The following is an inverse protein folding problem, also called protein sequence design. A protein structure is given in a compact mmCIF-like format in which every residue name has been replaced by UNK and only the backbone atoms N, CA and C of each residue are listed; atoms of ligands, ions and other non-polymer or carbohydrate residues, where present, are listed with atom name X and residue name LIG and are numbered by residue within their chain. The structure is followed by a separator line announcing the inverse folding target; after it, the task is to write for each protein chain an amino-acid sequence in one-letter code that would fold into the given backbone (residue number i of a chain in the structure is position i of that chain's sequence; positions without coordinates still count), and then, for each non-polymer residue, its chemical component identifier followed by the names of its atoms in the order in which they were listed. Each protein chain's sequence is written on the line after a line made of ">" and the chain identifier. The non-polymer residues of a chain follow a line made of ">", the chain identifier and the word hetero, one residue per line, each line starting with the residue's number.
data_IF_425242279128
#
_entry.id   IF_425242279128
#
_cell.length_a   1.000
_cell.length_b   1.000
_cell.length_c   1.000
_cell.angle_alpha   90.00
_cell.angle_beta   90.00
_cell.angle_gamma   90.00
#
_symmetry.space_group_name_H-M   'P 1'
#
loop_
_entity.id
_entity.type
_entity.pdbx_description
1 polymer ?
#
# COMPACT_ATOMS: atom_id res chain seq x y z
N UNK A 1 21.13 2.33 48.25
CA UNK A 1 21.57 2.93 46.29
C UNK A 1 21.52 4.08 46.23
N UNK A 2 22.49 5.29 45.92
CA UNK A 2 22.75 6.38 46.22
C UNK A 2 21.83 6.89 44.97
N UNK A 3 21.08 7.61 44.57
CA UNK A 3 20.47 8.04 43.37
C UNK A 3 21.55 9.18 42.83
N UNK A 4 22.13 8.83 41.71
CA UNK A 4 22.78 10.53 41.05
C UNK A 4 21.65 11.72 40.78
N UNK A 5 22.15 12.54 41.79
CA UNK A 5 21.74 13.92 41.41
C UNK A 5 21.92 14.38 40.64
N UNK A 6 21.62 14.22 38.75
CA UNK A 6 22.21 15.09 37.74
C UNK A 6 21.50 16.20 38.00
N UNK A 7 22.85 17.37 38.11
CA UNK A 7 21.90 18.94 37.87
C UNK A 7 22.03 19.34 36.62
N UNK A 8 20.65 20.26 36.70
CA UNK A 8 20.33 20.86 35.57
C UNK A 8 21.59 21.71 34.68
N UNK A 9 22.40 22.11 35.11
CA UNK A 9 23.43 22.43 34.69
C UNK A 9 24.17 21.10 34.09
N UNK A 10 24.66 19.76 34.42
CA UNK A 10 25.06 19.19 33.87
C UNK A 10 24.00 18.25 33.02
N UNK A 11 22.52 18.45 33.07
CA UNK A 11 21.94 18.25 31.75
C UNK A 11 22.07 19.00 30.87
N UNK A 12 22.01 20.44 30.54
CA UNK A 12 21.69 21.36 29.54
C UNK A 12 23.33 21.37 29.71
N UNK A 13 24.63 20.75 30.13
CA UNK A 13 25.75 20.58 29.05
C UNK A 13 25.49 19.45 27.91
N UNK A 14 25.22 18.08 28.34
CA UNK A 14 24.82 17.60 27.95
C UNK A 14 23.76 17.23 26.61
N UNK A 15 23.20 18.07 27.26
CA UNK A 15 22.16 18.57 25.74
C UNK A 15 22.92 19.29 24.29
N UNK A 16 23.57 20.56 24.91
CA UNK A 16 24.63 20.77 24.32
C UNK A 16 25.71 20.58 23.03
N UNK A 17 26.45 19.60 24.05
CA UNK A 17 27.19 18.53 23.73
C UNK A 17 26.67 17.64 22.58
N UNK A 18 25.54 16.80 22.65
CA UNK A 18 24.56 16.36 21.81
C UNK A 18 24.02 17.27 20.40
N UNK A 19 23.94 18.16 20.85
CA UNK A 19 23.24 19.18 19.10
C UNK A 19 24.54 19.70 18.58
N UNK A 20 25.87 19.71 19.75
CA UNK A 20 26.76 20.29 18.70
C UNK A 20 27.73 18.96 18.19
N UNK A 21 27.67 17.75 18.86
CA UNK A 21 27.69 16.49 17.94
C UNK A 21 27.15 16.11 16.77
N UNK A 22 25.44 16.25 16.86
CA UNK A 22 24.81 16.67 15.84
C UNK A 22 25.12 17.11 14.55
N UNK A 23 25.37 18.68 14.87
CA UNK A 23 25.43 19.37 14.23
C UNK A 23 27.26 19.02 13.43
N UNK A 24 28.13 18.87 14.31
CA UNK A 24 29.23 17.96 13.24
C UNK A 24 29.07 16.82 12.38
N UNK A 25 28.02 15.81 12.84
CA UNK A 25 27.84 14.40 12.13
C UNK A 25 26.89 15.17 10.99
N UNK A 26 26.27 16.16 10.56
CA UNK A 26 25.64 16.53 9.63
C UNK A 26 26.85 17.65 8.50
N UNK A 27 27.39 18.12 9.11
CA UNK A 27 28.39 18.84 8.52
C UNK A 27 29.65 18.09 7.50
N UNK A 28 30.13 16.92 8.22
CA UNK A 28 30.85 15.96 7.43
C UNK A 28 29.93 14.99 6.71
N UNK A 29 28.87 14.25 7.02
CA UNK A 29 27.95 13.63 6.46
C UNK A 29 26.85 13.91 5.70
N UNK A 30 26.69 15.25 5.45
CA UNK A 30 25.62 16.23 4.37
C UNK A 30 24.55 16.51 5.25
N UNK A 31 23.34 15.64 5.96
CA UNK A 31 22.21 15.33 6.31
C UNK A 31 21.83 14.53 7.47
N UNK A 32 21.21 15.30 8.20
CA UNK A 32 20.76 14.33 9.20
C UNK A 32 19.58 14.40 9.60
N UNK A 33 18.59 13.39 9.94
CA UNK A 33 17.58 12.94 10.70
C UNK A 33 16.20 13.64 10.08
N UNK A 34 14.86 12.61 9.65
CA UNK A 34 13.99 12.23 10.02
C UNK A 34 13.63 12.67 11.32
N UNK A 35 12.77 13.66 11.89
CA UNK A 35 12.42 14.37 13.04
C UNK A 35 10.90 13.83 12.26
N UNK A 36 10.42 13.41 13.59
CA UNK A 36 8.77 12.89 13.38
C UNK A 36 7.77 12.77 12.26
N UNK A 37 8.53 12.78 11.22
CA UNK A 37 7.20 12.39 10.03
C UNK A 37 6.89 13.54 9.51
N UNK A 38 7.72 14.54 10.01
CA UNK A 38 7.19 16.18 8.94
C UNK A 38 8.58 16.25 7.72
N UNK A 39 8.71 15.20 7.39
CA UNK A 39 9.80 15.07 6.11
C UNK A 39 11.45 16.40 5.84
N UNK A 40 11.19 17.22 7.82
CA UNK A 40 12.51 17.96 7.56
C UNK A 40 13.38 17.81 8.19
N UNK A 41 14.73 18.16 7.44
CA UNK A 41 15.94 17.78 7.29
C UNK A 41 16.95 19.06 8.06
N UNK A 42 17.90 18.55 8.71
CA UNK A 42 18.83 19.62 9.01
C UNK A 42 19.89 18.82 7.96
N UNK A 43 20.47 20.09 7.33
CA UNK A 43 21.42 19.99 6.30
C UNK A 43 22.54 21.18 6.52
N UNK A 44 23.52 21.12 6.20
CA UNK A 44 24.61 21.93 6.03
C UNK A 44 24.64 22.56 4.48
N UNK A 45 24.75 23.76 4.22
CA UNK A 45 24.79 24.27 2.89
C UNK A 45 26.25 24.64 2.83
N UNK A 46 26.96 23.93 2.09
CA UNK A 46 27.94 24.36 1.84
C UNK A 46 28.51 25.63 1.09
N UNK A 47 27.51 25.88 -0.38
CA UNK A 47 28.01 27.08 -0.80
C UNK A 47 27.69 28.23 -0.18
N UNK A 48 27.01 28.20 0.80
CA UNK A 48 26.48 30.08 1.79
C UNK A 48 27.06 29.44 2.79
N UNK A 49 27.45 28.41 3.68
CA UNK A 49 28.59 28.32 4.66
C UNK A 49 27.81 28.67 5.77
N UNK A 50 26.26 27.64 5.78
CA UNK A 50 25.23 27.46 6.49
C UNK A 50 24.49 26.49 7.04
N UNK A 51 23.91 26.18 7.72
CA UNK A 51 22.88 25.35 8.81
C UNK A 51 21.72 25.15 8.31
N UNK A 52 21.22 24.36 7.33
CA UNK A 52 19.59 24.84 6.94
C UNK A 52 18.74 23.66 8.05
N UNK A 53 18.04 24.77 8.94
CA UNK A 53 16.94 24.43 10.54
C UNK A 53 16.13 23.88 9.58
N UNK A 54 15.07 22.91 9.44
CA UNK A 54 13.92 22.66 9.06
C UNK A 54 13.64 22.77 7.48
N UNK A 55 14.81 22.55 6.72
CA UNK A 55 14.53 22.38 5.22
C UNK A 55 13.59 21.61 5.03
N UNK A 56 13.10 21.24 4.08
CA UNK A 56 11.99 20.33 3.38
C UNK A 56 13.30 19.57 2.37
N UNK A 57 12.84 18.27 2.12
CA UNK A 57 13.97 17.64 1.20
C UNK A 57 13.57 18.11 -0.06
N UNK A 58 14.54 18.14 -0.84
CA UNK A 58 14.13 18.97 -2.64
C UNK A 58 14.08 17.73 -3.62
N UNK A 59 12.69 17.40 -3.57
CA UNK A 59 11.70 16.33 -3.82
C UNK A 59 11.80 17.12 -5.98
N UNK A 60 12.43 15.89 -6.32
CA UNK A 60 12.70 16.07 -7.88
C UNK A 60 12.33 15.09 -8.66
N UNK A 61 11.58 15.45 -10.06
CA UNK A 61 11.12 15.10 -10.87
C UNK A 61 12.24 14.28 -11.35
N UNK A 62 12.20 12.84 -11.52
CA UNK A 62 13.65 12.25 -12.24
C UNK A 62 13.09 10.88 -13.21
N UNK A 63 11.63 10.93 -13.45
CA UNK A 63 10.89 9.75 -14.48
C UNK A 63 9.73 10.48 -15.17
N UNK A 64 8.71 9.45 -15.94
CA UNK A 64 7.67 10.18 -16.52
C UNK A 64 7.03 9.14 -15.08
N UNK A 65 5.62 9.61 -14.50
CA UNK A 65 4.38 8.75 -14.32
C UNK A 65 3.31 10.30 -15.03
N UNK A 66 2.69 8.97 -13.87
CA UNK A 66 1.33 9.45 -14.08
C UNK A 66 -0.08 8.68 -15.04
N UNK A 67 -1.36 8.82 -14.92
CA UNK A 67 -1.75 10.21 -14.58
C UNK A 67 -2.36 10.05 -13.18
N UNK A 68 -2.48 11.48 -13.01
CA UNK A 68 -3.41 11.69 -11.73
C UNK A 68 -4.80 12.67 -12.57
N UNK A 69 -5.56 11.46 -12.34
CA UNK A 69 -6.72 12.44 -12.46
C UNK A 69 -7.84 12.67 -11.27
N UNK A 70 -8.63 14.03 -11.99
CA UNK A 70 -9.23 14.61 -10.67
C UNK A 70 -10.52 15.24 -11.84
N UNK A 71 -11.38 14.92 -10.56
CA UNK A 71 -13.22 15.80 -11.29
C UNK A 71 -12.82 17.01 -11.03
N UNK A 72 -13.25 17.97 -11.71
CA UNK A 72 -13.39 19.35 -12.40
C UNK A 72 -14.81 19.76 -12.23
N UNK A 73 -15.19 20.25 -11.16
CA UNK A 73 -16.77 20.21 -11.18
C UNK A 73 -17.57 18.94 -12.09
N UNK A 74 -18.78 19.45 -12.53
CA UNK A 74 -19.98 17.84 -12.90
C UNK A 74 -19.41 17.31 -13.90
N UNK A 75 -18.63 18.22 -15.16
CA UNK A 75 -18.74 17.32 -16.30
C UNK A 75 -17.25 17.36 -16.86
N UNK A 76 -16.20 17.79 -16.08
CA UNK A 76 -14.88 17.83 -16.39
C UNK A 76 -14.25 17.14 -15.47
N UNK A 77 -12.67 16.43 -16.75
CA UNK A 77 -11.57 16.14 -15.16
C UNK A 77 -10.31 16.82 -15.89
N UNK A 78 -9.56 17.27 -15.22
CA UNK A 78 -8.20 17.54 -14.97
C UNK A 78 -7.28 16.58 -14.97
N UNK A 79 -6.78 16.32 -15.99
CA UNK A 79 -5.68 14.95 -16.21
C UNK A 79 -4.09 15.54 -16.36
N UNK A 80 -3.54 14.98 -15.26
CA UNK A 80 -1.85 15.73 -15.19
C UNK A 80 -0.97 14.62 -15.53
N UNK A 81 0.25 14.54 -16.32
CA UNK A 81 1.30 13.59 -16.50
C UNK A 81 2.60 14.70 -15.85
N UNK A 82 3.68 13.16 -15.38
CA UNK A 82 4.76 13.74 -15.77
C UNK A 82 5.55 13.12 -17.17
N UNK A 83 6.02 14.27 -17.72
CA UNK A 83 6.84 13.84 -19.07
C UNK A 83 7.91 14.99 -19.26
N UNK A 84 8.66 14.15 -19.90
CA UNK A 84 10.17 14.62 -20.47
C UNK A 84 11.23 13.37 -20.31
N UNK A 85 12.36 13.41 -20.63
CA UNK A 85 13.56 12.39 -20.85
C UNK A 85 15.03 13.61 -20.12
N UNK A 86 15.22 12.31 -19.62
CA UNK A 86 16.70 12.62 -18.58
C UNK A 86 17.79 13.80 -19.31
N UNK A 87 17.45 13.69 -20.55
CA UNK A 87 18.37 15.17 -21.30
C UNK A 87 17.37 16.49 -21.13
N UNK A 88 16.04 16.53 -20.99
CA UNK A 88 15.86 17.92 -21.49
C UNK A 88 14.92 18.28 -20.24
N UNK A 89 15.01 17.72 -19.37
CA UNK A 89 14.39 17.80 -18.17
C UNK A 89 12.48 17.16 -17.88
N UNK A 90 12.82 16.91 -16.53
CA UNK A 90 11.17 15.88 -16.53
C UNK A 90 10.11 17.71 -16.33
N UNK A 91 8.96 17.62 -16.57
CA UNK A 91 7.62 18.57 -16.80
C UNK A 91 6.44 18.12 -16.67
N UNK A 92 5.59 18.81 -15.67
CA UNK A 92 4.03 18.09 -15.17
C UNK A 92 3.62 18.97 -16.57
N UNK A 93 2.85 18.05 -17.41
CA UNK A 93 1.15 18.72 -18.28
C UNK A 93 0.29 18.55 -18.04
N UNK A 94 -0.49 19.20 -18.01
CA UNK A 94 -1.98 19.28 -17.56
C UNK A 94 -2.86 19.20 -18.78
N UNK A 95 -4.30 18.07 -18.84
CA UNK A 95 -5.33 18.68 -19.59
C UNK A 95 -6.43 18.89 -18.91
N UNK A 96 -7.44 19.42 -19.36
CA UNK A 96 -8.58 19.09 -19.36
C UNK A 96 -9.56 18.30 -20.45
N UNK A 97 -10.82 17.49 -19.71
CA UNK A 97 -11.43 16.51 -20.82
C UNK A 97 -12.63 17.05 -20.15
N UNK A 98 -13.73 16.60 -21.26
CA UNK A 98 -15.10 16.30 -20.81
C UNK A 98 -15.57 15.17 -19.98
N UNK A 99 -15.86 14.59 -18.98
CA UNK A 99 -16.49 13.77 -18.30
C UNK A 99 -17.40 12.96 -19.52
N UNK A 100 -16.92 11.91 -19.71
CA UNK A 100 -17.52 10.76 -20.10
C UNK A 100 -17.37 9.49 -20.21
N UNK A 101 -19.04 8.49 -20.45
CA UNK A 101 -18.73 7.38 -19.97
C UNK A 101 -17.43 6.94 -21.11
N UNK A 102 -16.96 6.19 -20.38
CA UNK A 102 -15.62 4.83 -21.18
C UNK A 102 -14.52 6.13 -21.41
N UNK A 103 -14.95 6.75 -21.12
CA UNK A 103 -13.56 7.82 -21.18
C UNK A 103 -12.45 6.99 -21.18
N UNK A 104 -11.07 6.86 -22.30
CA UNK A 104 -10.20 6.27 -22.12
C UNK A 104 -8.65 7.03 -21.94
N UNK A 105 -8.04 6.67 -21.39
CA UNK A 105 -6.42 7.44 -21.27
C UNK A 105 -5.09 6.28 -21.66
N UNK A 106 -3.99 6.48 -21.53
CA UNK A 106 -2.92 5.68 -21.72
C UNK A 106 -1.87 5.94 -20.54
N UNK A 107 -1.80 4.79 -19.59
CA UNK A 107 -0.66 5.00 -18.71
C UNK A 107 0.80 4.48 -19.54
N UNK A 108 1.36 5.50 -18.98
CA UNK A 108 3.07 4.66 -19.21
C UNK A 108 3.71 4.53 -18.17
N UNK A 109 4.79 3.61 -17.76
CA UNK A 109 5.18 2.90 -17.11
C UNK A 109 6.69 3.57 -16.89
N UNK A 110 7.56 3.81 -16.18
CA UNK A 110 8.72 4.79 -16.20
C UNK A 110 9.83 3.31 -15.66
N UNK A 111 10.12 1.73 -16.79
CA UNK A 111 10.95 1.03 -16.64
C UNK A 111 11.42 1.08 -18.33
N UNK A 112 11.90 -0.18 -17.81
CA UNK A 112 13.57 -0.25 -19.52
C UNK A 112 12.04 -1.07 -20.08
N UNK A 113 11.07 -1.46 -20.09
CA UNK A 113 10.25 -2.01 -20.95
C UNK A 113 9.55 -0.86 -22.14
N UNK A 114 9.39 0.13 -21.28
CA UNK A 114 8.48 1.54 -21.31
C UNK A 114 7.02 0.88 -21.94
N UNK A 115 6.85 0.12 -20.75
CA UNK A 115 5.29 -0.29 -21.00
C UNK A 115 4.11 0.87 -20.77
N UNK A 116 3.37 0.19 -21.59
CA UNK A 116 1.71 1.08 -21.56
C UNK A 116 0.64 0.47 -21.57
N UNK A 117 -0.65 1.30 -21.37
CA UNK A 117 -1.75 0.42 -21.44
C UNK A 117 -2.77 1.20 -21.23
N UNK A 118 -4.12 1.17 -21.82
CA UNK A 118 -5.08 1.79 -22.13
C UNK A 118 -6.09 1.45 -20.37
N UNK A 119 -6.49 2.65 -19.81
CA UNK A 119 -7.44 2.66 -18.57
C UNK A 119 -8.59 2.85 -19.53
N UNK A 120 -9.84 2.49 -19.08
CA UNK A 120 -11.27 2.76 -19.60
C UNK A 120 -11.97 3.27 -17.89
N UNK A 121 -12.19 4.54 -18.27
CA UNK A 121 -12.91 4.95 -16.91
C UNK A 121 -14.44 4.80 -16.47
N UNK A 122 -14.86 4.50 -15.45
CA UNK A 122 -15.84 3.94 -15.08
C UNK A 122 -16.21 4.77 -13.83
N UNK A 123 -17.77 4.26 -13.68
CA UNK A 123 -18.04 4.82 -12.29
C UNK A 123 -17.65 3.96 -11.49
N UNK A 124 -17.32 4.49 -9.99
CA UNK A 124 -17.01 3.94 -8.91
C UNK A 124 -18.36 3.15 -8.18
N UNK A 125 -19.04 1.87 -8.17
CA UNK A 125 -20.24 1.69 -7.21
C UNK A 125 -19.85 2.14 -6.11
N UNK A 126 -21.24 1.88 -5.54
CA UNK A 126 -21.64 2.85 -4.27
C UNK A 126 -21.24 1.95 -3.23
N UNK A 127 -21.08 0.41 -3.34
CA UNK A 127 -20.67 -0.40 -2.80
C UNK A 127 -20.16 -1.72 -2.81
N UNK A 128 -19.27 -2.32 -2.35
CA UNK A 128 -18.77 -3.77 -2.72
C UNK A 128 -19.67 -4.40 -1.80
N UNK A 129 -19.83 -6.00 -1.65
CA UNK A 129 -19.59 -6.99 -0.95
C UNK A 129 -18.15 -7.04 -0.05
N UNK A 130 -18.28 -7.39 1.08
CA UNK A 130 -17.12 -7.67 1.96
C UNK A 130 -16.88 -9.34 2.00
N UNK A 131 -18.21 -9.98 2.19
CA UNK A 131 -18.45 -11.65 2.03
C UNK A 131 -18.97 -12.02 0.68
N UNK A 132 -18.38 -13.23 0.46
CA UNK A 132 -18.49 -13.74 -1.05
C UNK A 132 -18.62 -15.31 -1.05
N UNK A 133 -19.19 -15.49 -1.53
CA UNK A 133 -18.98 -17.56 -1.24
C UNK A 133 -17.82 -17.70 -1.76
N UNK A 134 -17.43 -19.48 -1.42
CA UNK A 134 -16.53 -19.87 -2.30
C UNK A 134 -16.06 -19.80 -3.62
N UNK A 135 -14.81 -19.97 -3.80
CA UNK A 135 -14.56 -19.86 -5.39
C UNK A 135 -13.15 -20.51 -5.74
N UNK A 136 -13.78 -21.63 -6.72
CA UNK A 136 -13.00 -22.68 -7.61
C UNK A 136 -11.45 -21.99 -7.80
N UNK A 137 -11.23 -20.99 -8.06
CA UNK A 137 -9.81 -20.15 -8.38
C UNK A 137 -9.26 -18.94 -7.91
N UNK A 138 -8.55 -18.64 -7.07
CA UNK A 138 -8.58 -17.65 -6.57
C UNK A 138 -6.70 -17.04 -6.06
N UNK A 139 -6.68 -16.15 -6.98
CA UNK A 139 -5.33 -15.82 -6.60
C UNK A 139 -4.73 -14.58 -5.45
N UNK A 140 -3.86 -14.52 -4.90
CA UNK A 140 -3.55 -14.04 -3.72
C UNK A 140 -2.25 -12.99 -3.78
N UNK A 141 -1.77 -12.36 -3.77
CA UNK A 141 -0.86 -11.21 -3.66
C UNK A 141 -1.15 -9.91 -2.61
N UNK A 142 0.25 -9.13 -2.06
CA UNK A 142 -0.04 -8.53 -1.39
C UNK A 142 1.86 -7.26 -1.47
N UNK A 143 1.58 -6.54 -0.97
CA UNK A 143 3.01 -5.57 -0.71
C UNK A 143 3.52 -5.36 -2.12
N UNK A 144 3.17 -4.96 -2.67
CA UNK A 144 3.67 -4.74 -4.03
C UNK A 144 4.40 -3.28 -4.30
N UNK A 145 3.75 -2.62 -3.67
CA UNK A 145 4.79 -0.85 -2.79
C UNK A 145 5.08 -0.02 -4.43
N UNK A 146 4.09 -0.12 -5.23
CA UNK A 146 4.86 0.64 -6.61
C UNK A 146 6.05 -0.25 -7.28
N UNK A 147 6.10 -1.49 -7.26
CA UNK A 147 6.94 -2.28 -7.94
C UNK A 147 6.41 -2.99 -9.51
N UNK A 148 5.72 -2.20 -10.12
CA UNK A 148 4.79 -2.43 -11.66
C UNK A 148 5.66 -3.73 -12.03
N UNK A 149 6.93 -3.78 -12.24
CA UNK A 149 7.71 -5.11 -12.97
C UNK A 149 7.29 -6.35 -11.72
N UNK A 150 7.49 -6.51 -10.57
CA UNK A 150 6.80 -7.86 -9.57
C UNK A 150 5.47 -8.04 -10.21
N UNK A 151 4.83 -6.90 -10.08
CA UNK A 151 2.96 -7.15 -10.28
C UNK A 151 2.45 -7.44 -11.65
N UNK A 152 3.23 -6.77 -13.33
CA UNK A 152 2.98 -7.79 -14.05
C UNK A 152 3.76 -8.65 -14.32
N UNK A 153 4.74 -9.75 -13.65
CA UNK A 153 5.52 -10.87 -14.23
C UNK A 153 4.49 -11.66 -13.50
N UNK A 154 3.96 -11.40 -12.10
CA UNK A 154 3.22 -12.06 -11.81
C UNK A 154 2.25 -12.65 -12.31
N UNK A 155 1.13 -11.50 -12.38
CA UNK A 155 0.03 -11.46 -13.04
C UNK A 155 -0.18 -11.88 -14.02
N UNK A 156 0.56 -11.58 -15.01
CA UNK A 156 0.81 -12.36 -16.58
C UNK A 156 1.25 -13.81 -16.65
N UNK A 157 2.53 -13.90 -15.64
CA UNK A 157 2.85 -15.63 -15.43
C UNK A 157 1.75 -16.72 -15.07
N UNK A 158 0.56 -16.56 -14.18
CA UNK A 158 -0.51 -17.31 -13.79
C UNK A 158 -1.19 -16.90 -13.98
N UNK A 159 -1.16 -15.71 -15.38
CA UNK A 159 -2.53 -16.35 -16.58
C UNK A 159 -4.19 -15.01 -15.89
N UNK A 160 -3.40 -14.11 -14.64
CA UNK A 160 -4.19 -13.15 -14.33
C UNK A 160 -4.72 -12.06 -15.42
N UNK A 161 -3.55 -11.94 -16.76
CA UNK A 161 -3.75 -11.02 -17.52
C UNK A 161 -2.94 -11.54 -18.60
N UNK A 162 -3.24 -11.17 -19.98
CA UNK A 162 -2.70 -11.81 -21.03
C UNK A 162 -0.80 -10.31 -21.33
N UNK A 163 -0.43 -10.45 -22.14
CA UNK A 163 1.05 -9.67 -22.24
C UNK A 163 0.26 -8.06 -22.79
N UNK A 164 -1.29 -8.18 -23.08
CA UNK A 164 -1.34 -6.80 -23.74
C UNK A 164 -2.73 -6.30 -22.55
N UNK A 165 -2.08 -6.65 -21.20
CA UNK A 165 -3.02 -6.18 -20.27
C UNK A 165 -4.68 -6.45 -20.07
N UNK A 166 -5.16 -7.69 -20.78
CA UNK A 166 -6.26 -7.74 -21.06
C UNK A 166 -6.32 -8.91 -19.38
N UNK A 167 -7.48 -8.91 -18.92
CA UNK A 167 -7.88 -10.25 -17.87
C UNK A 167 -8.35 -11.42 -18.89
N UNK A 168 -7.11 -12.27 -18.14
CA UNK A 168 -7.34 -13.36 -18.43
C UNK A 168 -7.56 -14.51 -17.61
N UNK A 169 -8.22 -14.48 -16.25
CA UNK A 169 -8.66 -15.22 -15.14
C UNK A 169 -9.89 -15.69 -15.40
N UNK A 170 -10.60 -15.74 -16.34
CA UNK A 170 -12.13 -15.97 -16.60
C UNK A 170 -12.93 -16.03 -15.41
N UNK A 171 -13.52 -16.46 -14.67
CA UNK A 171 -14.30 -16.54 -13.70
C UNK A 171 -13.71 -16.31 -12.22
N UNK A 172 -12.89 -16.36 -12.22
CA UNK A 172 -11.74 -16.52 -11.08
C UNK A 172 -11.16 -15.47 -9.94
N UNK A 173 -10.83 -15.04 -8.83
CA UNK A 173 -10.74 -14.28 -8.51
C UNK A 173 -9.65 -13.78 -8.07
N UNK A 174 -8.85 -12.39 -7.97
CA UNK A 174 -7.98 -11.43 -7.42
C UNK A 174 -7.42 -11.19 -6.43
N UNK A 175 -6.74 -11.24 -5.56
CA UNK A 175 -6.61 -10.63 -4.40
C UNK A 175 -5.39 -9.76 -3.96
N UNK A 176 -5.61 -7.82 -3.80
CA UNK A 176 -4.54 -7.57 -3.67
C UNK A 176 -4.53 -7.42 -2.46
N UNK A 177 -3.92 -7.67 -1.17
CA UNK A 177 -4.22 -7.79 0.55
C UNK A 177 -3.10 -6.54 0.82
N UNK A 178 -3.38 -5.64 0.44
CA UNK A 178 -2.81 -4.16 0.65
C UNK A 178 -1.63 -3.80 0.59
N UNK A 179 -1.19 -2.48 0.78
CA UNK A 179 0.52 -2.05 0.89
C UNK A 179 1.10 -1.92 -0.99
N UNK A 180 -0.29 -1.43 -2.00
CA UNK A 180 0.33 -1.11 -3.22
C UNK A 180 0.99 0.37 -3.33
N UNK A 181 1.14 1.01 -2.77
CA UNK A 181 1.05 2.39 -2.81
C UNK A 181 2.30 2.44 -1.88
N UNK A 182 3.43 3.84 -2.12
CA UNK A 182 4.70 4.22 -1.27
C UNK A 182 6.20 3.29 -1.59
N UNK A 183 6.99 3.73 -1.24
CA UNK A 183 8.26 3.16 -1.79
C UNK A 183 8.57 2.59 -2.86
N UNK A 184 7.96 2.86 -3.69
CA UNK A 184 8.04 1.90 -5.71
C UNK A 184 7.94 3.57 -6.33
N UNK A 185 8.39 3.47 -7.60
CA UNK A 185 8.40 4.61 -8.48
C UNK A 185 7.03 4.78 -9.29
N UNK A 186 6.51 3.46 -8.96
CA UNK A 186 5.42 3.66 -10.31
C UNK A 186 4.34 3.41 -9.73
N UNK A 187 3.88 3.49 -8.17
CA UNK A 187 3.01 3.16 -7.80
C UNK A 187 1.57 3.99 -8.48
N UNK A 188 1.05 5.02 -9.38
CA UNK A 188 0.25 5.33 -9.96
C UNK A 188 -0.17 4.08 -11.01
N UNK A 189 1.00 3.80 -11.68
CA UNK A 189 0.86 2.58 -13.08
C UNK A 189 0.03 1.27 -12.54
N UNK A 190 0.65 0.90 -11.17
CA UNK A 190 -0.09 -0.48 -10.16
C UNK A 190 -1.36 -0.07 -10.22
N UNK A 191 -2.07 1.24 -9.56
CA UNK A 191 -3.19 1.51 -9.28
C UNK A 191 -4.19 1.39 -9.97
N UNK A 192 -3.61 2.25 -11.50
CA UNK A 192 -4.52 2.30 -12.47
C UNK A 192 -4.29 0.65 -13.81
N UNK A 193 -3.69 0.05 -13.46
CA UNK A 193 -3.42 -1.57 -14.14
C UNK A 193 -4.61 -2.32 -13.30
N UNK A 194 -4.36 -2.17 -11.23
CA UNK A 194 -5.32 -3.20 -10.77
C UNK A 194 -7.15 -2.71 -10.52
N UNK A 195 -6.89 -1.01 -11.25
CA UNK A 195 -8.35 -0.32 -11.81
C UNK A 195 -8.80 -0.99 -13.21
N UNK A 196 -8.15 -0.96 -13.70
CA UNK A 196 -8.74 -1.42 -15.50
C UNK A 196 -8.86 -2.77 -15.22
N UNK A 197 -8.40 -3.45 -14.53
CA UNK A 197 -8.35 -4.98 -14.51
C UNK A 197 -9.63 -5.92 -13.15
N UNK A 198 -9.54 -4.91 -12.68
CA UNK A 198 -11.26 -5.21 -11.87
C UNK A 198 -12.42 -4.87 -12.35
N UNK A 199 -12.20 -4.02 -13.51
CA UNK A 199 -13.40 -3.37 -14.45
C UNK A 199 -13.18 -4.73 -15.41
N UNK A 200 -12.52 -5.17 -16.04
CA UNK A 200 -12.30 -6.33 -17.28
C UNK A 200 -13.13 -7.85 -16.20
N UNK A 201 -12.31 -7.72 -15.17
CA UNK A 201 -12.58 -8.74 -14.44
C UNK A 201 -14.18 -9.01 -14.47
N UNK A 202 -14.69 -8.02 -13.85
CA UNK A 202 -16.49 -8.01 -13.38
C UNK A 202 -16.78 -8.43 -14.86
N UNK A 203 -16.72 -7.72 -16.02
CA UNK A 203 -17.25 -8.28 -17.42
C UNK A 203 -17.09 -9.38 -17.53
N UNK A 204 -16.00 -10.08 -17.27
CA UNK A 204 -15.67 -11.42 -17.46
C UNK A 204 -16.51 -12.80 -16.38
N UNK A 205 -17.02 -11.64 -15.38
CA UNK A 205 -17.76 -12.60 -14.10
C UNK A 205 -16.40 -13.50 -13.19
N UNK A 206 -15.75 -12.61 -13.48
CA UNK A 206 -14.32 -12.62 -11.92
C UNK A 206 -14.51 -11.14 -11.48
N UNK A 207 -13.80 -11.52 -10.54
CA UNK A 207 -13.07 -10.33 -9.39
C UNK A 207 -12.11 -9.78 -9.27
N UNK A 208 -11.93 -8.83 -9.02
CA UNK A 208 -10.42 -8.24 -8.30
C UNK A 208 -10.98 -7.46 -7.42
N UNK A 209 -10.64 -8.07 -5.90
CA UNK A 209 -10.53 -7.37 -4.61
C UNK A 209 -9.19 -6.59 -4.22
N UNK A 210 -9.51 -5.37 -3.98
CA UNK A 210 -8.74 -4.93 -3.37
C UNK A 210 -8.77 -4.26 -1.77
N UNK A 211 -7.87 -4.62 -0.90
CA UNK A 211 -7.64 -4.43 -0.12
C UNK A 211 -6.88 -3.54 1.04
N UNK A 212 -7.31 -2.38 1.54
CA UNK A 212 -6.03 -1.37 2.62
C UNK A 212 -5.53 -1.94 2.89
N UNK A 213 -3.84 -1.55 2.68
CA UNK A 213 -3.19 -2.03 4.01
C UNK A 213 -2.56 -1.00 4.88
N UNK A 214 -1.53 -0.38 5.28
CA UNK A 214 -1.27 0.66 6.41
C UNK A 214 -0.87 1.39 5.62
N UNK A 215 -0.17 1.18 4.69
CA UNK A 215 0.38 2.03 3.51
C UNK A 215 -0.86 3.05 2.70
N UNK A 216 -1.24 2.46 2.76
CA UNK A 216 -2.97 3.21 1.86
C UNK A 216 -3.75 4.13 2.92
N UNK A 217 -3.79 3.60 4.44
CA UNK A 217 -4.23 4.62 5.59
C UNK A 217 -3.34 5.58 5.86
N UNK A 218 -2.09 5.73 5.30
CA UNK A 218 -1.16 6.84 5.55
C UNK A 218 -1.49 7.84 4.31
N UNK A 219 -1.72 7.22 3.32
CA UNK A 219 -1.86 8.31 2.09
C UNK A 219 -3.41 8.68 2.01
N UNK A 220 -4.24 7.95 2.27
CA UNK A 220 -5.50 8.35 2.28
C UNK A 220 -6.02 9.59 3.51
N UNK A 221 -5.05 9.38 4.57
CA UNK A 221 -4.99 10.43 5.42
C UNK A 221 -3.83 11.38 5.50
N UNK A 222 -3.77 11.49 4.42
CA UNK A 222 -2.60 12.52 3.53
C UNK A 222 -1.34 12.68 4.57
N UNK A 223 -0.64 11.77 5.07
CA UNK A 223 0.39 11.58 5.73
C UNK A 223 1.24 10.76 4.58
N UNK A 224 2.35 11.44 3.86
CA UNK A 224 3.44 10.65 2.89
C UNK A 224 4.56 10.46 3.49
N UNK A 225 4.50 9.25 4.69
CA UNK A 225 5.66 8.62 5.38
C UNK A 225 6.48 8.08 4.52
N UNK A 226 6.27 7.41 3.48
CA UNK A 226 6.69 6.27 2.95
C UNK A 226 7.01 6.52 1.57
N UNK A 227 5.98 7.49 0.94
CA UNK A 227 5.87 8.06 -0.08
C UNK A 227 7.14 7.69 -1.15
N UNK A 228 7.19 7.65 -2.14
CA UNK A 228 8.59 7.97 -3.21
C UNK A 228 8.48 9.34 -3.48
N UNK A 229 9.99 9.65 -3.58
CA UNK A 229 10.12 11.22 -3.68
C UNK A 229 9.57 11.63 -4.77
N UNK A 230 9.35 10.87 -6.08
CA UNK A 230 9.12 11.67 -7.13
C UNK A 230 7.42 11.89 -7.13
N UNK A 231 6.46 11.14 -6.38
CA UNK A 231 5.44 11.25 -6.11
C UNK A 231 5.08 12.31 -5.87
N UNK A 232 5.89 12.74 -4.39
CA UNK A 232 5.66 14.44 -3.72
C UNK A 232 6.23 15.43 -4.94
N UNK A 233 7.22 15.14 -5.43
CA UNK A 233 7.27 16.21 -6.48
C UNK A 233 6.32 16.36 -7.28
N UNK A 234 5.79 15.71 -8.06
CA UNK A 234 4.79 15.51 -8.57
C UNK A 234 3.64 16.20 -8.10
N UNK A 235 3.13 15.65 -6.74
CA UNK A 235 2.18 16.62 -6.24
C UNK A 235 2.07 18.26 -6.16
N UNK A 236 3.82 18.36 -5.78
CA UNK A 236 4.04 19.91 -5.89
C UNK A 236 4.24 20.71 -6.99
N UNK A 237 4.78 19.95 -8.04
CA UNK A 237 4.36 20.71 -9.72
C UNK A 237 3.31 20.54 -10.00
N UNK A 238 2.41 19.57 -9.77
CA UNK A 238 1.11 19.66 -10.39
C UNK A 238 0.00 20.71 -9.76
N UNK A 239 0.14 20.97 -8.20
CA UNK A 239 -0.61 21.93 -7.28
C UNK A 239 0.27 23.10 -7.40
N UNK A 240 1.25 23.71 -7.51
CA UNK A 240 1.97 24.67 -7.51
C UNK A 240 2.56 24.73 -5.72
N UNK A 241 2.16 23.89 -4.97
CA UNK A 241 1.88 24.29 -3.54
C UNK A 241 3.82 23.43 -3.24
N UNK A 242 4.64 24.45 -2.59
CA UNK A 242 5.91 23.81 -2.25
C UNK A 242 5.93 23.42 -1.11
N UNK A 243 4.76 23.18 0.23
CA UNK A 243 5.03 22.13 0.91
C UNK A 243 4.90 20.88 0.82
N UNK A 244 5.37 19.61 0.70
CA UNK A 244 5.54 18.67 0.42
C UNK A 244 3.88 17.87 0.95
N UNK A 245 3.34 17.92 2.60
CA UNK A 245 2.18 17.12 2.72
C UNK A 245 1.63 17.96 2.02
N UNK A 246 1.04 19.26 1.96
CA UNK A 246 -0.01 20.25 1.61
C UNK A 246 -0.02 19.86 0.18
N UNK A 247 0.67 19.41 -0.48
CA UNK A 247 0.86 19.23 -2.61
C UNK A 247 0.58 18.10 -2.43
N UNK A 248 1.06 17.12 -1.12
CA UNK A 248 0.29 15.48 -0.89
C UNK A 248 -1.18 15.33 -0.70
N UNK A 249 -1.53 16.03 -0.01
CA UNK A 249 -2.70 16.40 0.67
C UNK A 249 -4.11 16.72 -0.52
N UNK A 250 -3.55 17.33 -1.26
CA UNK A 250 -4.17 17.56 -3.07
C UNK A 250 -4.24 16.68 -4.00
N UNK A 251 -2.93 15.61 -3.35
CA UNK A 251 -3.27 14.64 -4.55
C UNK A 251 -4.49 13.41 -4.12
N UNK A 252 -4.39 13.53 -2.81
CA UNK A 252 -4.76 12.12 -1.39
C UNK A 252 -6.31 13.06 -1.43
N UNK A 253 -7.07 13.64 -2.23
CA UNK A 253 -9.13 13.99 -2.00
C UNK A 253 -9.52 13.60 -2.89
N UNK A 254 -10.86 13.62 -2.59
CA UNK A 254 -11.99 12.93 -3.02
C UNK A 254 -12.01 13.31 -4.95
N UNK A 255 -11.98 14.36 -5.45
CA UNK A 255 -11.63 14.85 -6.51
C UNK A 255 -10.82 14.12 -7.69
N UNK A 256 -9.82 13.00 -6.75
CA UNK A 256 -9.03 11.77 -7.26
C UNK A 256 -9.71 10.66 -7.49
N UNK A 257 -9.61 10.82 -8.61
CA UNK A 257 -10.20 9.36 -9.12
C UNK A 257 -9.91 8.10 -8.53
N UNK A 258 -8.60 8.17 -8.24
CA UNK A 258 -7.58 6.53 -7.79
C UNK A 258 -7.94 7.21 -6.41
N UNK A 259 -8.30 8.21 -5.92
CA UNK A 259 -8.71 7.88 -4.24
C UNK A 259 -9.93 7.88 -3.89
N UNK A 260 -10.79 8.49 -5.05
CA UNK A 260 -11.96 7.71 -4.50
C UNK A 260 -12.26 6.79 -4.44
N UNK A 261 -11.76 5.62 -5.13
CA UNK A 261 -11.58 4.49 -5.45
C UNK A 261 -11.07 3.68 -4.76
N UNK A 262 -9.75 4.06 -4.13
CA UNK A 262 -9.37 3.39 -2.57
C UNK A 262 -10.04 3.39 -1.59
N UNK A 263 -10.86 4.68 -1.24
CA UNK A 263 -11.46 5.07 -0.31
C UNK A 263 -12.86 3.85 -0.45
N UNK A 264 -13.14 3.62 -1.43
CA UNK A 264 -14.13 2.09 -1.20
C UNK A 264 -13.57 0.76 -1.46
N UNK A 265 -12.65 0.75 -1.18
CA UNK A 265 -11.90 -0.78 -0.79
C UNK A 265 -12.21 -1.13 0.32
N UNK A 266 -12.39 -2.00 0.83
CA UNK A 266 -12.46 -2.64 2.13
C UNK A 266 -10.74 -2.79 3.33
N UNK A 267 -11.12 -3.24 4.13
CA UNK A 267 -9.84 -3.38 5.17
C UNK A 267 -9.63 -5.29 5.58
N UNK A 268 -10.70 -5.54 5.54
CA UNK A 268 -11.26 -6.80 5.70
C UNK A 268 -12.44 -7.76 4.37
N UNK A 269 -11.94 -9.08 3.84
CA UNK A 269 -12.61 -9.69 3.11
C UNK A 269 -12.92 -10.95 3.58
N UNK A 270 -13.74 -11.58 3.24
CA UNK A 270 -14.20 -12.78 3.47
C UNK A 270 -14.36 -13.35 2.09
N UNK A 271 -13.89 -14.63 1.64
CA UNK A 271 -14.13 -15.33 0.41
C UNK A 271 -14.11 -17.19 1.06
N UNK A 272 -15.56 -17.36 0.94
CA UNK A 272 -15.78 -18.71 1.68
C UNK A 272 -15.06 -18.61 3.32
N UNK A 273 -14.15 -19.43 3.65
CA UNK A 273 -13.77 -19.58 4.74
C UNK A 273 -12.72 -19.37 4.44
N UNK A 274 -12.34 -18.50 4.16
CA UNK A 274 -11.04 -17.64 4.01
C UNK A 274 -11.51 -16.47 4.23
N UNK A 275 -10.23 -15.70 5.17
CA UNK A 275 -10.18 -14.24 5.62
C UNK A 275 -9.25 -13.58 5.06
N UNK A 276 -9.16 -12.44 4.49
CA UNK A 276 -8.34 -11.72 4.56
C UNK A 276 -8.05 -10.18 4.76
N UNK A 277 -7.13 -9.89 5.31
CA UNK A 277 -6.36 -8.78 6.43
C UNK A 277 -5.39 -8.24 5.82
N UNK A 278 -4.65 -7.12 6.30
CA UNK A 278 -3.07 -7.15 5.63
C UNK A 278 -2.52 -7.23 6.52
N UNK A 279 -1.89 -7.25 7.96
CA UNK A 279 -1.21 -7.86 8.44
C UNK A 279 -1.72 -8.62 9.62
N UNK A 280 -2.58 -8.42 10.34
CA UNK A 280 -2.76 -9.68 11.16
C UNK A 280 -4.01 -9.30 12.87
N UNK A 281 -4.48 -10.16 13.03
CA UNK A 281 -5.40 -9.54 14.11
C UNK A 281 -4.94 -10.06 15.22
N UNK A 282 -5.00 -8.80 15.98
CA UNK A 282 -4.21 -9.04 17.64
C UNK A 282 -5.77 -9.96 18.38
N UNK A 283 -5.59 -10.94 19.59
CA UNK A 283 -6.47 -11.38 20.50
C UNK A 283 -7.61 -10.05 21.07
N UNK A 284 -6.89 -8.97 21.31
CA UNK A 284 -7.41 -7.91 21.60
C UNK A 284 -8.22 -7.07 20.74
N UNK A 285 -7.85 -6.86 19.40
CA UNK A 285 -9.32 -6.75 18.55
C UNK A 285 -10.04 -7.80 18.30
N UNK A 286 -9.70 -9.18 18.59
CA UNK A 286 -10.77 -9.78 18.38
C UNK A 286 -11.75 -9.98 19.48
N UNK A 287 -11.15 -9.78 20.61
CA UNK A 287 -12.18 -9.36 21.88
C UNK A 287 -12.88 -8.04 21.50
N UNK A 288 -12.98 -7.14 20.77
CA UNK A 288 -13.83 -5.90 20.66
C UNK A 288 -15.38 -6.60 20.21
N UNK A 289 -14.82 -7.50 19.34
CA UNK A 289 -16.57 -8.84 18.60
C UNK A 289 -16.73 -7.64 17.68
N UNK A 290 -15.99 -7.42 16.79
CA UNK A 290 -16.68 -6.75 15.84
C UNK A 290 -16.43 -7.63 14.62
N UNK A 291 -17.56 -7.71 13.83
CA UNK A 291 -17.80 -8.70 12.33
C UNK A 291 -16.98 -7.44 11.43
N UNK A 292 -17.01 -8.22 10.13
CA UNK A 292 -16.18 -8.02 9.00
C UNK A 292 -16.94 -6.78 8.46
N UNK A 293 -18.22 -6.77 8.37
CA UNK A 293 -18.95 -5.14 8.01
C UNK A 293 -18.82 -4.13 9.26
N UNK A 294 -18.64 -4.44 10.34
CA UNK A 294 -18.20 -3.64 11.43
C UNK A 294 -16.60 -2.46 11.30
N UNK A 295 -15.75 -4.15 11.05
CA UNK A 295 -14.50 -3.28 10.94
C UNK A 295 -13.99 -2.29 9.71
N UNK A 296 -14.61 -2.81 8.51
CA UNK A 296 -14.96 -1.83 7.08
C UNK A 296 -15.62 -0.31 7.60
N UNK A 297 -16.82 -0.34 8.30
CA UNK A 297 -17.63 0.92 8.54
C UNK A 297 -16.31 1.36 9.06
N UNK A 298 -15.93 0.97 10.55
CA UNK A 298 -14.99 2.13 11.20
C UNK A 298 -13.75 2.08 10.65
N UNK A 299 -13.22 1.50 9.25
CA UNK A 299 -12.49 2.46 8.31
C UNK A 299 -13.27 3.28 7.38
N UNK A 300 -14.12 3.32 6.89
CA UNK A 300 -14.73 3.97 6.01
C UNK A 300 -14.82 5.34 6.76
N UNK A 301 -15.75 5.58 7.56
CA UNK A 301 -16.41 6.51 8.66
C UNK A 301 -14.72 7.45 8.82
N UNK A 302 -13.67 6.58 9.17
CA UNK A 302 -12.69 7.85 9.77
C UNK A 302 -11.99 8.33 8.70
N UNK A 303 -11.66 7.47 7.52
CA UNK A 303 -11.27 8.45 5.92
C UNK A 303 -12.33 9.24 5.24
N UNK A 304 -13.41 8.82 5.53
CA UNK A 304 -14.40 10.15 4.99
C UNK A 304 -14.92 11.18 5.56
N UNK A 305 -14.84 11.23 7.00
CA UNK A 305 -15.47 11.95 7.86
C UNK A 305 -14.20 12.88 9.47
N UNK A 306 -13.09 11.99 8.91
CA UNK A 306 -12.22 12.35 10.46
C UNK A 306 -12.52 11.71 11.51
N UNK A 307 -13.31 10.93 11.54
CA UNK A 307 -13.74 10.72 12.87
C UNK A 307 -12.35 10.26 13.49
N UNK A 308 -12.36 10.23 14.64
CA UNK A 308 -11.29 10.39 15.68
C UNK A 308 -12.15 9.42 16.67
N UNK A 309 -11.82 8.25 16.97
CA UNK A 309 -12.17 7.27 19.03
C UNK A 309 -11.85 6.30 18.63
N UNK A 310 -11.95 5.68 20.17
CA UNK A 310 -11.76 4.43 20.46
C UNK A 310 -12.06 3.07 19.26
N UNK A 311 -12.85 3.49 18.67
CA UNK A 311 -12.79 2.33 17.93
C UNK A 311 -11.82 2.58 16.36
N UNK A 312 -11.65 3.60 16.09
CA UNK A 312 -10.73 3.89 15.01
C UNK A 312 -9.21 3.82 15.83
N UNK A 313 -9.04 4.23 17.21
CA UNK A 313 -7.86 4.04 17.78
C UNK A 313 -7.15 2.55 18.13
N UNK A 314 -8.05 1.92 18.36
CA UNK A 314 -7.75 0.43 18.11
C UNK A 314 -7.91 -0.20 16.44
N UNK A 315 -8.27 0.30 15.85
CA UNK A 315 -7.92 -0.52 14.45
C UNK A 315 -7.00 -0.09 13.84
N UNK A 316 -6.48 1.37 14.34
CA UNK A 316 -4.73 2.08 13.75
C UNK A 316 -3.84 1.87 14.70
N UNK A 317 -4.45 1.32 15.82
CA UNK A 317 -3.29 0.70 16.96
C UNK A 317 -1.89 0.03 15.84
N UNK A 318 -0.78 0.39 16.43
CA UNK A 318 0.29 0.03 15.96
C UNK A 318 1.17 -1.62 16.01
N UNK A 319 0.19 -2.09 17.11
CA UNK A 319 0.30 -3.47 17.53
C UNK A 319 -0.77 -4.38 18.13
N UNK A 320 -2.03 -3.65 18.15
CA UNK A 320 -2.83 -4.46 18.05
C UNK A 320 -3.70 -4.66 16.83
N UNK A 321 -3.62 -3.23 15.92
CA UNK A 321 -4.91 -2.91 14.81
C UNK A 321 -4.43 -4.15 13.79
N UNK A 322 -5.87 -4.48 12.85
CA UNK A 322 -5.28 -5.58 11.59
C UNK A 322 -4.29 -4.92 10.87
N UNK A 323 -3.87 -3.66 10.69
CA UNK A 323 -3.23 -3.00 9.40
C UNK A 323 -1.90 -2.90 9.89
N UNK A 324 -1.77 -3.26 11.33
CA UNK A 324 -0.11 -2.93 11.88
C UNK A 324 0.12 -4.42 12.63
N UNK A 325 -0.74 -5.44 13.64
CA UNK A 325 -0.22 -6.55 14.16
C UNK A 325 1.09 -7.56 13.38
N UNK A 326 1.54 -7.65 14.03
CA UNK A 326 2.46 -8.82 13.42
C UNK A 326 2.87 -9.69 14.44
N UNK A 327 2.17 -9.86 15.08
CA UNK A 327 1.83 -10.93 16.57
C UNK A 327 1.38 -12.31 16.10
N UNK A 328 1.16 -12.52 14.85
CA UNK A 328 0.88 -13.95 13.99
C UNK A 328 2.31 -14.57 13.49
N UNK A 329 2.75 -13.17 13.56
CA UNK A 329 3.92 -14.03 12.89
C UNK A 329 5.22 -13.77 13.24
N UNK A 330 5.38 -13.00 14.48
CA UNK A 330 6.97 -13.06 14.87
C UNK A 330 6.03 -11.58 16.36
N UNK A 331 6.99 -12.37 17.51
CA UNK A 331 7.48 -11.13 19.02
C UNK A 331 7.55 -10.01 17.80
N UNK A 332 6.07 -9.07 18.64
CA UNK A 332 6.01 -7.69 17.95
C UNK A 332 5.11 -7.11 19.06
N UNK A 333 5.43 -5.56 19.57
CA UNK A 333 5.10 -4.61 20.45
C UNK A 333 5.21 -4.59 21.98
N UNK A 334 5.92 -5.50 22.30
CA UNK A 334 6.56 -5.85 23.57
C UNK A 334 5.47 -7.36 23.90
N UNK A 335 4.37 -7.86 22.64
CA UNK A 335 4.25 -8.84 22.71
C UNK A 335 4.82 -10.57 22.53
N UNK A 336 4.61 -11.25 22.62
CA UNK A 336 5.01 -12.79 22.29
C UNK A 336 4.44 -13.11 20.82
N UNK A 337 4.56 -14.03 19.93
CA UNK A 337 3.90 -14.39 18.89
C UNK A 337 2.64 -15.12 19.22
N UNK A 338 1.39 -15.23 18.70
CA UNK A 338 0.60 -15.68 19.06
C UNK A 338 0.39 -16.97 19.28
N UNK A 339 0.26 -17.87 20.36
CA UNK A 339 -0.18 -19.21 20.32
C UNK A 339 -1.17 -19.62 19.41
N UNK A 340 -1.02 -21.34 19.03
CA UNK A 340 -2.09 -22.11 18.42
C UNK A 340 -3.66 -21.61 19.12
N UNK A 341 -4.01 -22.22 20.73
CA UNK A 341 -4.86 -21.37 21.29
C UNK A 341 -5.61 -20.14 20.87
N UNK A 342 -4.61 -18.39 20.89
CA UNK A 342 -4.98 -17.75 20.86
C UNK A 342 -5.10 -17.93 19.34
N UNK A 343 -4.62 -18.07 18.11
CA UNK A 343 -4.41 -18.20 16.60
C UNK A 343 -6.37 -18.30 16.65
N UNK A 344 -6.37 -20.15 17.01
CA UNK A 344 -8.02 -20.45 16.74
C UNK A 344 -8.55 -20.31 17.15
N UNK A 345 -8.65 -19.02 18.58
CA UNK A 345 -9.95 -18.54 18.92
C UNK A 345 -10.35 -17.46 17.97
N UNK A 346 -9.18 -16.70 17.36
CA UNK A 346 -9.06 -15.55 16.29
C UNK A 346 -10.43 -16.37 15.02
N UNK A 347 -9.83 -17.44 14.48
CA UNK A 347 -10.64 -18.02 13.15
C UNK A 347 -12.11 -18.69 13.70
N UNK A 348 -12.24 -18.83 14.93
CA UNK A 348 -13.68 -19.42 15.55
C UNK A 348 -14.27 -17.71 15.67
N UNK A 349 -13.99 -16.68 16.16
CA UNK A 349 -14.64 -15.11 16.22
C UNK A 349 -14.98 -14.62 14.67
N UNK A 350 -14.37 -15.01 13.48
CA UNK A 350 -14.87 -14.79 12.06
C UNK A 350 -15.24 -16.11 11.45
N UNK A 351 -15.62 -16.84 12.09
CA UNK A 351 -16.13 -18.02 11.74
C UNK A 351 -15.69 -18.62 10.21
N UNK A 352 -13.97 -18.19 10.45
CA UNK A 352 -13.13 -18.92 9.24
C UNK A 352 -12.04 -19.96 9.30
N UNK A 353 -12.01 -20.85 8.45
CA UNK A 353 -10.89 -21.79 8.24
C UNK A 353 -9.44 -21.39 8.23
N UNK A 354 -9.68 -19.93 7.96
CA UNK A 354 -7.64 -19.30 7.22
C UNK A 354 -7.99 -18.36 7.16
N UNK A 355 -6.79 -17.68 7.23
CA UNK A 355 -6.65 -16.59 7.29
C UNK A 355 -5.17 -16.17 6.37
N UNK A 356 -5.17 -14.96 5.34
CA UNK A 356 -4.61 -14.86 4.47
C UNK A 356 -3.95 -13.53 5.00
N UNK A 357 -2.62 -13.03 4.95
CA UNK A 357 -2.16 -12.05 5.84
C UNK A 357 -0.88 -11.86 4.86
N UNK A 358 -0.57 -10.38 4.59
CA UNK A 358 1.09 -9.40 3.92
C UNK A 358 1.62 -8.79 5.16
N UNK A 359 2.44 -7.76 5.17
CA UNK A 359 2.71 -6.83 5.66
C UNK A 359 3.82 -6.99 6.23
N UNK A 360 4.13 -8.42 6.41
CA UNK A 360 5.19 -8.98 7.51
C UNK A 360 6.31 -9.95 6.46
N UNK A 361 7.32 -9.68 6.00
CA UNK A 361 7.87 -10.39 4.75
C UNK A 361 8.76 -11.45 5.62
N UNK A 362 8.16 -12.39 4.76
CA UNK A 362 8.81 -13.85 5.15
C UNK A 362 9.53 -14.10 4.04
N UNK A 363 10.61 -15.39 3.88
CA UNK A 363 11.36 -15.71 3.18
C UNK A 363 10.69 -16.34 1.93
N UNK A 364 9.48 -16.77 1.78
CA UNK A 364 8.92 -17.35 0.61
C UNK A 364 7.69 -17.52 1.57
N UNK A 365 6.54 -16.94 0.32
CA UNK A 365 4.86 -17.91 1.01
C UNK A 365 4.82 -18.47 1.22
N UNK A 366 4.49 -18.87 2.59
CA UNK A 366 4.29 -19.98 3.36
C UNK A 366 3.27 -20.01 4.53
N UNK A 367 2.88 -21.64 4.54
CA UNK A 367 2.24 -21.56 5.69
C UNK A 367 2.52 -21.45 7.37
N UNK A 368 1.37 -21.33 8.25
CA UNK A 368 1.67 -21.81 9.79
C UNK A 368 0.57 -22.03 10.59
N UNK A 369 0.68 -22.03 11.81
CA UNK A 369 -0.22 -22.75 12.70
C UNK A 369 -1.02 -24.25 11.86
N UNK A 370 -0.46 -25.24 11.42
CA UNK A 370 -1.09 -26.43 10.91
C UNK A 370 -1.33 -26.52 9.65
N UNK A 371 -1.57 -25.11 8.91
CA UNK A 371 -1.87 -24.54 7.27
C UNK A 371 -3.26 -23.85 7.42
N UNK A 372 -3.35 -23.15 8.53
CA UNK A 372 -4.68 -22.09 8.56
C UNK A 372 -4.10 -20.99 8.25
N UNK A 373 -2.73 -20.45 8.58
CA UNK A 373 -2.75 -18.83 8.21
C UNK A 373 -1.46 -19.32 6.96
N UNK A 374 -1.62 -18.53 6.32
CA UNK A 374 -1.15 -17.90 4.86
C UNK A 374 -0.21 -16.71 5.08
N UNK A 375 1.20 -16.35 4.89
CA UNK A 375 1.54 -15.62 4.95
C UNK A 375 2.48 -15.16 3.69
N UNK A 376 2.05 -14.13 2.70
CA UNK A 376 1.71 -14.13 1.62
C UNK A 376 3.01 -12.64 1.00
N UNK A 377 3.53 -11.82 1.97
CA UNK A 377 4.65 -10.63 1.95
C UNK A 377 5.81 -11.47 1.70
N UNK A 378 6.49 -11.15 0.87
CA UNK A 378 7.37 -11.56 0.33
C UNK A 378 8.58 -10.20 -0.32
N UNK A 379 10.02 -10.24 -0.06
CA UNK A 379 10.52 -9.49 -0.36
C UNK A 379 10.86 -9.74 -2.14
N UNK A 380 9.79 -8.66 -2.80
CA UNK A 380 9.50 -8.86 -4.25
C UNK A 380 10.60 -8.38 -4.91
N UNK A 381 11.39 -8.92 -6.21
CA UNK A 381 12.27 -8.83 -7.08
C UNK A 381 11.87 -7.14 -7.78
N UNK A 382 12.81 -6.26 -8.33
CA UNK A 382 12.54 -5.10 -8.81
C UNK A 382 12.10 -5.41 -10.67
N UNK A 383 12.59 -6.75 -10.85
CA UNK A 383 12.64 -7.26 -12.17
C UNK A 383 11.43 -7.97 -12.59
N UNK A 384 11.00 -7.73 -13.83
CA UNK A 384 9.77 -8.75 -14.36
C UNK A 384 10.27 -10.23 -14.06
N UNK A 385 8.97 -11.46 -14.02
CA UNK A 385 9.63 -12.63 -14.38
C UNK A 385 10.30 -13.05 -13.30
N UNK A 386 10.54 -12.38 -11.63
CA UNK A 386 11.69 -13.19 -11.27
C UNK A 386 11.10 -14.29 -10.07
N UNK A 387 11.93 -15.16 -10.28
CA UNK A 387 10.98 -16.36 -9.05
C UNK A 387 10.67 -15.92 -7.49
N UNK A 388 11.90 -14.86 -7.43
CA UNK A 388 11.45 -14.15 -5.93
C UNK A 388 10.16 -13.54 -5.63
N UNK A 389 9.51 -12.96 -6.38
CA UNK A 389 8.28 -12.26 -6.88
C UNK A 389 7.17 -13.38 -6.77
N UNK A 390 6.50 -13.50 -5.29
CA UNK A 390 5.85 -14.78 -4.98
C UNK A 390 4.11 -14.42 -4.99
N UNK A 391 3.08 -15.64 -5.35
CA UNK A 391 1.71 -15.04 -5.17
C UNK A 391 1.53 -16.28 -3.90
N UNK A 392 0.04 -16.67 -4.08
CA UNK A 392 -0.78 -17.64 -2.93
C UNK A 392 -1.76 -17.89 -4.28
N UNK A 393 -1.87 -18.75 -5.14
CA UNK A 393 -2.75 -19.86 -5.81
C UNK A 393 -4.22 -20.96 -5.33
N UNK A 394 -4.98 -20.58 -4.81
CA UNK A 394 -6.08 -21.18 -4.58
C UNK A 394 -6.41 -22.22 -5.89
N UNK A 395 -6.62 -23.56 -6.27
CA UNK A 395 -6.86 -24.10 -7.34
C UNK A 395 -7.45 -25.59 -7.36
N UNK A 396 -8.29 -25.95 -7.17
CA UNK A 396 -8.85 -27.38 -7.05
C UNK A 396 -8.52 -27.87 -5.92
N UNK A 397 -8.83 -27.18 -4.85
CA UNK A 397 -8.98 -27.70 -3.46
C UNK A 397 -7.52 -27.67 -2.63
N UNK A 398 -6.42 -26.94 -3.20
CA UNK A 398 -5.11 -27.21 -2.76
C UNK A 398 -4.50 -25.74 -3.38
N UNK A 399 -3.82 -25.18 -1.77
CA UNK A 399 -3.42 -23.85 -2.17
C UNK A 399 -1.72 -24.22 -2.55
N UNK A 400 -1.22 -23.38 -3.45
CA UNK A 400 -0.28 -23.01 -3.97
C UNK A 400 0.34 -22.13 -3.73
N UNK A 401 1.86 -22.27 -3.36
CA UNK A 401 2.82 -20.58 -3.69
C UNK A 401 3.07 -21.14 -4.69
N UNK A 402 2.59 -19.93 -5.45
CA UNK A 402 3.33 -19.73 -7.46
C UNK A 402 4.20 -18.55 -7.45
N UNK A 403 5.15 -18.25 -8.13
CA UNK A 403 5.87 -17.29 -8.79
C UNK A 403 5.89 -16.71 -10.05
N UNK A 404 6.65 -15.34 -10.41
CA UNK A 404 6.16 -14.77 -11.38
C UNK A 404 6.91 -15.54 -12.91
N UNK A 405 7.68 -16.89 -12.48
CA UNK A 405 7.31 -17.71 -14.02
C UNK A 405 6.90 -18.56 -13.80
N UNK A 406 5.54 -18.76 -13.33
CA UNK A 406 4.09 -19.30 -13.27
C UNK A 406 4.54 -21.33 -12.44
N UNK A 407 5.71 -20.98 -11.83
CA UNK A 407 6.16 -22.60 -11.08
C UNK A 407 5.17 -22.25 -9.93
N UNK A 408 4.99 -23.62 -9.73
CA UNK A 408 3.61 -23.75 -8.67
C UNK A 408 4.01 -24.55 -8.12
N UNK A 409 4.39 -24.58 -6.46
CA UNK A 409 4.63 -25.38 -5.50
C UNK A 409 3.07 -26.02 -4.36
N UNK A 410 2.91 -26.73 -4.02
CA UNK A 410 1.93 -27.35 -3.21
C UNK A 410 2.31 -27.10 -1.79
N UNK A 411 1.69 -25.78 -0.84
CA UNK A 411 2.03 -25.34 0.20
C UNK A 411 0.47 -26.45 1.33
N UNK A 412 -0.57 -26.36 0.77
CA UNK A 412 -1.46 -27.34 1.80
C UNK A 412 -2.22 -28.30 1.07
N UNK A 413 -3.46 -29.05 1.68
CA UNK A 413 -5.11 -29.48 0.90
C UNK A 413 -5.81 -28.59 1.39
N UNK A 414 -6.43 -27.49 0.96
CA UNK A 414 -7.34 -26.69 1.87
C UNK A 414 -8.86 -27.39 1.25
N UNK A 415 -9.24 -27.71 2.86
CA UNK A 415 -10.68 -28.59 2.55
C UNK A 415 -11.90 -26.94 2.32
N UNK A 416 -12.72 -27.42 1.54
CA UNK A 416 -13.55 -26.16 1.02
C UNK A 416 -14.57 -25.56 2.31
#
# INVERSE_FOLDING_TARGET
>A
MKKLKISLAVMAGLCILFLLFGLYQVRYNGTYGRFDGSLRYLKYDEANDRFIFFGFLDYQLDGIDGPIVKRLGADSLEMAYVVGEASEKYTVVKSVLPLRDSLQFTVKVDNTDKDKFTVTLRGTPESRPVVYGPQPKLLALSDMEGNFNALYGLLTANGVMTEDYRWNFGNGHVVCNGDFVDRGRNVLACLWLLYELQGQAEQAGGKLHFINGNHEHWNLTAYPKSAHSRLIAFAQAATGIEQPVPAFAELMNDENILVAWLKKQPVMLQIGNKLFVHAGISPEFAKAGWDIEKVNQVFWNSIDGGVENAETELLYDDKLGPLWSRTMVRPYGGKEKLSDAEYASILKTYGVNHLIIGHSIVEEVSTDYNGSLFRIDVQHAEEKFSAQTQGLLFEEGKAFRVNALGERVVLSRVVG
#
